data_IF_243109262244
#
_entry.id   IF_243109262244
#
_cell.length_a   1.000
_cell.length_b   1.000
_cell.length_c   1.000
_cell.angle_alpha   90.00
_cell.angle_beta   90.00
_cell.angle_gamma   90.00
#
_symmetry.space_group_name_H-M   'P 1'
#
loop_
_entity.id
_entity.type
_entity.pdbx_description
1 polymer ?
#
# COMPACT_ATOMS: atom_id res chain seq x y z
N UNK A 1 17.52 -7.57 8.33
CA UNK A 1 16.36 -7.78 9.57
C UNK A 1 16.21 -6.44 9.85
N UNK A 2 15.09 -5.74 9.14
CA UNK A 2 14.36 -4.40 9.40
C UNK A 2 13.26 -4.66 10.44
N UNK A 3 13.42 -3.95 11.61
CA UNK A 3 12.57 -4.27 12.47
C UNK A 3 11.48 -3.08 11.83
N UNK A 4 10.33 -2.87 10.97
CA UNK A 4 9.67 -2.39 10.83
C UNK A 4 8.25 -2.77 11.33
N UNK A 5 7.76 -2.10 11.75
CA UNK A 5 5.94 -2.56 12.20
C UNK A 5 4.89 -3.06 11.30
N UNK A 6 5.46 -3.04 10.38
CA UNK A 6 4.29 -3.85 9.61
C UNK A 6 3.99 -4.99 8.95
N UNK A 7 3.21 -5.82 10.03
CA UNK A 7 3.62 -6.96 10.16
C UNK A 7 2.45 -7.88 9.36
N UNK A 8 1.71 -6.64 8.41
CA UNK A 8 0.32 -7.28 7.67
C UNK A 8 0.49 -7.15 5.77
N UNK A 9 -0.02 -7.82 5.58
CA UNK A 9 -0.61 -8.57 4.16
C UNK A 9 0.94 -8.64 3.21
N UNK A 10 1.52 -8.35 2.70
CA UNK A 10 2.46 -9.10 1.60
C UNK A 10 4.15 -8.90 2.57
N UNK A 11 4.15 -7.60 3.03
CA UNK A 11 5.04 -7.21 3.93
C UNK A 11 5.81 -8.54 4.37
N UNK A 12 4.73 -9.50 4.97
CA UNK A 12 5.06 -10.36 5.88
C UNK A 12 5.64 -12.04 4.58
N UNK A 13 5.87 -11.92 3.87
CA UNK A 13 6.47 -11.95 2.60
C UNK A 13 7.94 -11.79 2.32
N UNK A 14 8.08 -10.65 3.03
CA UNK A 14 9.56 -9.55 2.38
C UNK A 14 9.18 -9.22 1.17
N UNK A 15 8.09 -8.70 0.86
CA UNK A 15 7.70 -8.10 -0.62
C UNK A 15 7.25 -6.82 -0.60
N UNK A 16 8.09 -5.70 -0.73
CA UNK A 16 7.35 -4.60 -0.72
C UNK A 16 6.01 -4.32 -1.59
N UNK A 17 4.63 -3.97 -1.12
CA UNK A 17 3.59 -3.49 -2.05
C UNK A 17 3.91 -2.24 -2.06
N UNK A 18 3.97 -1.32 -3.15
CA UNK A 18 3.81 -0.30 -3.20
C UNK A 18 2.53 0.52 -3.50
N UNK A 19 1.51 -0.23 -4.06
CA UNK A 19 0.13 0.45 -4.18
C UNK A 19 -0.05 0.00 -2.74
N UNK A 20 -0.15 -1.10 -2.10
CA UNK A 20 -0.56 -0.98 -0.69
C UNK A 20 -0.10 0.36 0.07
N UNK A 21 1.43 0.32 0.15
CA UNK A 21 1.78 2.04 0.62
C UNK A 21 1.29 3.04 0.25
N UNK A 22 0.60 3.47 -1.24
CA UNK A 22 0.26 4.62 -1.39
C UNK A 22 -1.39 4.56 -1.05
N UNK A 23 -1.50 3.30 -0.68
CA UNK A 23 -2.94 3.13 -1.19
C UNK A 23 -4.27 3.63 -1.62
N UNK A 24 -3.62 3.10 -2.87
CA UNK A 24 -3.75 2.92 -4.23
C UNK A 24 -3.95 1.48 -4.93
N UNK A 25 -5.50 1.47 -5.57
CA UNK A 25 -5.96 0.22 -6.97
C UNK A 25 -4.27 0.08 -7.23
N UNK A 26 -4.32 -1.65 -7.68
CA UNK A 26 -3.64 -1.89 -9.06
C UNK A 26 -3.51 -1.46 -10.42
N UNK A 27 -4.76 -1.07 -10.30
CA UNK A 27 -5.10 -0.73 -11.92
C UNK A 27 -5.21 1.21 -11.50
N UNK A 28 -4.53 1.95 -10.74
CA UNK A 28 -4.02 3.16 -10.70
C UNK A 28 -3.74 3.74 -11.29
N UNK A 29 -4.59 5.05 -11.91
CA UNK A 29 -3.62 5.86 -13.39
C UNK A 29 -2.30 6.66 -12.47
N UNK A 30 -1.53 6.82 -13.53
CA UNK A 30 -0.50 8.31 -12.75
C UNK A 30 -1.28 9.21 -12.15
N UNK A 31 -2.33 10.33 -12.50
CA UNK A 31 -3.12 10.69 -11.94
C UNK A 31 -3.59 10.65 -10.44
N UNK A 32 -3.77 8.93 -9.96
CA UNK A 32 -4.24 8.62 -9.25
C UNK A 32 -3.40 8.54 -8.17
N UNK A 33 -2.48 7.73 -8.39
CA UNK A 33 -1.15 7.43 -7.98
C UNK A 33 -0.56 8.72 -7.22
N UNK A 34 -0.25 10.05 -8.17
CA UNK A 34 0.52 11.74 -7.94
C UNK A 34 -0.86 11.92 -6.33
N UNK A 35 -2.22 11.82 -6.61
CA UNK A 35 -3.06 12.18 -5.69
C UNK A 35 -2.94 11.30 -4.53
N UNK A 36 -2.57 10.54 -4.34
CA UNK A 36 -2.29 9.16 -3.17
C UNK A 36 -1.12 9.60 -2.75
N UNK A 37 -0.19 9.48 -3.34
CA UNK A 37 0.82 9.91 -2.86
C UNK A 37 0.97 11.54 -1.87
N UNK A 38 0.70 12.72 -2.31
CA UNK A 38 -0.14 14.21 -2.31
C UNK A 38 -0.29 14.20 -0.81
N UNK A 39 -1.80 13.39 -0.91
CA UNK A 39 -2.21 13.32 0.34
C UNK A 39 -1.70 12.63 1.40
N UNK A 40 -0.94 11.13 1.04
CA UNK A 40 0.07 10.75 2.23
C UNK A 40 1.27 11.86 2.68
N UNK A 41 1.47 12.18 1.98
CA UNK A 41 3.05 13.47 2.32
C UNK A 41 2.07 14.79 3.05
N UNK A 42 1.06 14.65 2.83
CA UNK A 42 0.17 15.95 3.54
C UNK A 42 -0.29 15.31 4.60
N UNK A 43 -0.46 14.11 5.35
CA UNK A 43 -0.59 13.60 6.07
C UNK A 43 0.25 13.16 7.19
N UNK A 44 1.67 12.60 6.88
CA UNK A 44 2.73 12.75 7.70
C UNK A 44 3.80 13.97 7.71
N UNK A 45 3.45 15.22 7.09
CA UNK A 45 3.99 16.12 7.37
C UNK A 45 4.06 17.02 8.59
N UNK A 46 4.81 16.91 9.20
CA UNK A 46 5.15 17.49 10.87
C UNK A 46 3.88 18.59 10.87
N UNK A 47 4.12 19.77 9.72
CA UNK A 47 3.44 21.20 9.89
C UNK A 47 1.86 20.76 10.43
N UNK A 48 1.00 19.62 9.59
CA UNK A 48 -0.15 19.31 9.05
C UNK A 48 -0.55 18.35 10.01
N UNK A 49 0.64 17.44 10.86
CA UNK A 49 0.41 16.46 11.66
C UNK A 49 -0.23 16.79 13.12
N UNK A 50 -1.48 16.54 13.36
CA UNK A 50 -2.14 17.10 14.55
C UNK A 50 -1.03 16.24 16.04
N UNK A 51 -0.21 15.41 15.79
CA UNK A 51 0.63 14.98 16.76
C UNK A 51 1.37 16.12 17.13
N UNK A 52 1.51 15.76 18.64
CA UNK A 52 2.17 16.84 19.29
C UNK A 52 3.59 15.64 19.83
N UNK A 53 3.52 14.73 19.68
CA UNK A 53 4.66 13.81 20.37
C UNK A 53 5.67 13.76 19.20
N UNK A 54 6.76 13.76 19.67
CA UNK A 54 8.14 13.64 18.57
C UNK A 54 8.26 12.60 18.43
N UNK A 55 8.39 11.68 18.87
CA UNK A 55 8.78 9.69 18.57
C UNK A 55 7.52 9.78 17.64
N UNK A 56 6.08 9.92 17.25
CA UNK A 56 4.99 9.86 16.25
C UNK A 56 5.66 10.83 15.28
N UNK A 57 6.35 11.97 15.59
CA UNK A 57 6.90 12.42 14.03
C UNK A 57 8.01 12.22 13.59
N UNK A 58 9.18 11.38 14.07
CA UNK A 58 10.28 10.98 14.10
C UNK A 58 9.78 9.27 13.38
N UNK A 59 9.01 8.68 13.39
CA UNK A 59 7.88 7.45 12.71
C UNK A 59 7.48 7.95 11.46
N UNK A 60 6.88 8.92 11.63
CA UNK A 60 6.13 9.56 10.25
C UNK A 60 7.22 9.66 9.03
N UNK A 61 8.34 10.31 9.69
CA UNK A 61 9.29 10.73 8.79
C UNK A 61 10.05 9.41 8.17
N UNK A 62 10.37 8.74 9.09
CA UNK A 62 10.97 7.86 8.41
C UNK A 62 10.31 6.77 7.51
N UNK A 63 8.85 7.15 8.05
CA UNK A 63 7.92 5.78 7.11
C UNK A 63 7.97 6.36 5.52
N UNK A 64 7.69 7.91 5.56
CA UNK A 64 7.59 8.70 4.41
C UNK A 64 9.12 8.29 3.57
N UNK A 65 9.95 8.14 3.77
CA UNK A 65 11.29 8.61 3.64
C UNK A 65 11.43 7.07 3.22
N UNK A 66 11.36 5.94 4.10
CA UNK A 66 11.24 4.75 3.21
C UNK A 66 10.37 3.52 2.91
N UNK A 67 9.58 4.29 2.74
CA UNK A 67 8.44 3.51 1.85
C UNK A 67 7.57 4.50 0.77
N UNK A 68 6.89 5.38 1.51
CA UNK A 68 5.78 6.27 0.36
C UNK A 68 6.94 7.25 -0.57
N UNK A 69 7.78 7.85 -0.18
CA UNK A 69 8.92 8.11 -1.52
C UNK A 69 9.31 6.97 -2.78
N UNK A 70 10.07 5.66 -2.19
CA UNK A 70 9.87 4.72 -3.10
C UNK A 70 8.92 4.32 -3.81
N UNK A 71 7.99 4.10 -3.23
CA UNK A 71 6.53 3.97 -3.61
C UNK A 71 6.14 4.57 -4.81
N UNK A 72 6.24 5.88 -4.75
CA UNK A 72 6.06 7.17 -5.62
C UNK A 72 7.22 7.04 -6.86
N UNK A 73 8.24 6.72 -6.28
CA UNK A 73 9.03 6.54 -7.62
C UNK A 73 8.91 5.44 -8.72
N UNK A 74 8.87 4.27 -7.68
CA UNK A 74 8.54 3.02 -8.82
C UNK A 74 7.27 3.14 -9.55
N UNK A 75 6.10 3.67 -8.94
CA UNK A 75 5.16 3.42 -9.28
C UNK A 75 4.82 4.61 -10.70
N UNK A 76 5.40 5.58 -10.80
CA UNK A 76 5.67 6.85 -11.18
C UNK A 76 6.30 6.56 -12.48
N UNK A 77 6.98 5.57 -12.61
CA UNK A 77 7.49 5.39 -14.12
C UNK A 77 6.83 3.83 -14.59
N UNK A 78 6.22 3.95 -16.31
CA UNK A 78 5.75 2.64 -16.18
C UNK A 78 6.66 1.69 -16.58
N UNK A 79 7.61 1.31 -16.68
CA UNK A 79 8.47 0.12 -16.26
C UNK A 79 8.66 -0.14 -15.32
N UNK A 80 8.86 0.44 -14.20
CA UNK A 80 9.24 -0.23 -13.04
C UNK A 80 8.13 -0.48 -12.46
N UNK A 81 6.67 0.12 -12.59
CA UNK A 81 5.47 0.08 -12.36
C UNK A 81 4.78 -1.26 -13.40
N UNK A 82 5.18 -2.07 -14.08
CA UNK A 82 4.83 -3.04 -15.33
C UNK A 82 5.87 -4.14 -14.32
N UNK A 83 6.66 -4.20 -14.00
CA UNK A 83 7.76 -4.90 -13.13
C UNK A 83 7.22 -5.39 -11.78
N UNK A 84 7.27 -4.26 -11.04
CA UNK A 84 6.47 -4.51 -9.39
C UNK A 84 5.36 -4.73 -9.85
N UNK A 85 3.92 -4.91 -10.73
CA UNK A 85 2.95 -5.74 -10.68
C UNK A 85 3.80 -7.30 -11.28
N UNK A 86 4.11 -7.89 -12.13
CA UNK A 86 4.53 -8.92 -12.12
C UNK A 86 4.89 -9.58 -11.07
N UNK A 87 5.65 -9.15 -10.51
CA UNK A 87 6.57 -9.52 -9.18
C UNK A 87 5.32 -9.71 -7.94
N UNK A 88 4.25 -9.09 -7.86
CA UNK A 88 2.80 -9.50 -7.00
C UNK A 88 2.25 -10.22 -7.78
N UNK A 89 1.81 -10.80 -9.01
CA UNK A 89 1.28 -11.67 -9.39
C UNK A 89 2.38 -12.49 -8.85
N UNK A 90 3.45 -13.35 -9.44
CA UNK A 90 4.23 -13.76 -8.96
C UNK A 90 4.22 -14.37 -7.79
N UNK A 91 4.04 -13.31 -6.91
CA UNK A 91 4.39 -13.40 -5.48
C UNK A 91 2.58 -14.48 -5.20
N UNK A 92 1.90 -13.57 -5.83
CA UNK A 92 0.18 -14.08 -4.99
C UNK A 92 0.23 -15.65 -5.30
N UNK A 93 0.30 -16.16 -6.64
CA UNK A 93 0.48 -17.10 -7.47
C UNK A 93 0.95 -18.10 -6.42
N UNK A 94 2.54 -17.91 -5.88
CA UNK A 94 3.02 -18.79 -5.40
C UNK A 94 2.96 -19.05 -3.71
N UNK A 95 1.73 -17.55 -3.56
CA UNK A 95 1.15 -17.85 -2.03
C UNK A 95 -0.34 -18.46 -2.00
N UNK A 96 -1.24 -18.36 -3.46
CA UNK A 96 -2.05 -19.27 -3.62
C UNK A 96 -1.73 -20.67 -3.40
N UNK A 97 -0.64 -21.05 -3.93
CA UNK A 97 -0.09 -22.47 -3.69
C UNK A 97 0.23 -23.30 -2.27
N UNK A 98 -0.25 -22.31 -1.48
CA UNK A 98 0.41 -22.35 -0.22
C UNK A 98 -0.83 -22.09 0.69
N UNK A 99 -1.67 -21.86 0.58
CA UNK A 99 -3.29 -21.68 0.96
C UNK A 99 -3.73 -20.30 1.46
N UNK A 100 -5.13 -20.05 1.59
CA UNK A 100 -5.73 -19.39 1.59
C UNK A 100 -5.37 -17.90 2.66
N UNK A 101 -5.41 -16.78 2.55
CA UNK A 101 -4.93 -15.80 3.12
C UNK A 101 -6.13 -15.59 4.20
N UNK A 102 -5.53 -15.24 5.61
CA UNK A 102 -6.17 -14.84 6.40
C UNK A 102 -6.51 -13.31 6.82
N UNK A 103 -7.70 -13.20 6.40
CA UNK A 103 -8.47 -11.70 6.75
C UNK A 103 -8.83 -11.22 8.19
N UNK A 104 -8.11 -10.21 8.34
CA UNK A 104 -8.40 -9.74 9.79
C UNK A 104 -9.64 -9.04 10.00
N UNK A 105 -9.63 -7.89 8.65
CA UNK A 105 -10.31 -6.76 8.54
C UNK A 105 -11.47 -7.21 8.15
N UNK A 106 -13.02 -6.31 8.92
CA UNK A 106 -14.56 -6.36 8.00
C UNK A 106 -14.21 -5.87 6.36
N UNK A 107 -13.33 -5.11 6.29
CA UNK A 107 -13.25 -4.79 4.55
C UNK A 107 -12.87 -5.65 3.95
N UNK A 108 -11.89 -6.00 4.19
CA UNK A 108 -11.12 -7.27 3.91
C UNK A 108 -12.03 -8.36 3.27
N UNK A 109 -12.80 -8.87 4.50
CA UNK A 109 -13.48 -9.58 4.41
C UNK A 109 -15.25 -9.38 3.36
N UNK A 110 -15.01 -8.21 3.14
CA UNK A 110 -16.23 -7.44 2.14
C UNK A 110 -15.65 -7.74 0.78
N UNK A 111 -13.98 -7.57 0.60
CA UNK A 111 -13.77 -7.79 -0.60
C UNK A 111 -13.77 -8.97 -1.17
N UNK A 112 -13.52 -9.94 -0.46
CA UNK A 112 -13.13 -11.41 -0.17
C UNK A 112 -14.35 -11.58 -1.06
N UNK A 113 -15.78 -11.62 -0.34
CA UNK A 113 -16.81 -11.78 -0.66
C UNK A 113 -17.11 -11.35 -2.42
N UNK A 114 -16.52 -10.40 -2.36
CA UNK A 114 -16.56 -9.92 -3.89
C UNK A 114 -16.50 -10.62 -4.91
N UNK A 115 -16.76 -11.39 -5.40
CA UNK A 115 -16.53 -12.64 -6.57
C UNK A 115 -16.85 -11.33 -8.04
N UNK A 116 -17.09 -10.34 -8.19
CA UNK A 116 -17.01 -10.04 -9.58
C UNK A 116 -16.74 -8.25 -8.76
N UNK A 117 -16.23 -7.45 -9.68
CA UNK A 117 -16.34 -5.90 -9.38
C UNK A 117 -15.38 -5.63 -8.17
N UNK A 118 -14.30 -6.21 -8.05
CA UNK A 118 -13.21 -6.05 -6.87
C UNK A 118 -12.38 -4.57 -6.95
N UNK A 119 -12.11 -4.11 -8.10
CA UNK A 119 -11.63 -2.79 -8.10
C UNK A 119 -12.87 -1.43 -7.89
N UNK A 120 -13.68 -1.83 -8.13
CA UNK A 120 -15.01 -0.99 -7.59
C UNK A 120 -15.18 -0.75 -6.13
N UNK A 121 -15.26 -2.24 -5.46
CA UNK A 121 -15.43 -2.38 -4.32
C UNK A 121 -14.24 -1.88 -3.38
N UNK A 122 -12.99 -1.97 -3.87
CA UNK A 122 -12.05 -1.52 -3.78
C UNK A 122 -11.99 0.17 -3.19
N UNK A 123 -12.08 0.62 -4.64
CA UNK A 123 -11.90 2.28 -4.75
C UNK A 123 -13.64 2.82 -3.50
N UNK A 124 -14.26 1.83 -3.50
CA UNK A 124 -15.44 2.27 -2.38
C UNK A 124 -15.00 2.63 -0.99
N UNK A 125 -14.12 1.21 -0.54
CA UNK A 125 -13.64 0.66 0.97
C UNK A 125 -12.51 1.54 1.12
N UNK A 126 -11.76 1.66 0.34
CA UNK A 126 -10.57 2.17 0.72
C UNK A 126 -9.94 4.25 0.40
N UNK A 127 -10.76 4.11 -0.86
CA UNK A 127 -10.99 6.11 -0.64
C UNK A 127 -12.28 6.35 -0.50
N UNK A 128 -12.39 7.32 0.64
CA UNK A 128 -13.33 7.52 1.09
C UNK A 128 -13.46 9.20 -0.14
#
# INVERSE_FOLDING_TARGET
>A
MSSFPIKQGLFNYDVVDHHAILGCPLDATPEEIRKSYLKIAFQLHPDTSKTTNEEEQALAAKLFSKFVNPAYEVLSRENDRKEHLLIIQQTVSNLASIGQPSFSSAESQQLQGAKQNLELVYRKVITP
#
